data_IF_521191818557
#
_entry.id   IF_521191818557
#
_cell.length_a   1.000
_cell.length_b   1.000
_cell.length_c   1.000
_cell.angle_alpha   90.00
_cell.angle_beta   90.00
_cell.angle_gamma   90.00
#
_symmetry.space_group_name_H-M   'P 1'
#
loop_
_entity.id
_entity.type
_entity.pdbx_description
1 polymer ?
#
# COMPACT_ATOMS: atom_id res chain seq x y z
N UNK A 1 12.37 20.89 -6.72
CA UNK A 1 13.13 19.25 -6.28
C UNK A 1 13.73 19.22 -5.31
N UNK A 2 13.29 18.53 -4.24
CA UNK A 2 13.73 17.83 -2.94
C UNK A 2 14.20 16.43 -3.30
N UNK A 3 15.08 16.46 -2.31
CA UNK A 3 15.87 14.48 -2.05
C UNK A 3 16.85 15.01 -0.80
N UNK A 4 16.75 13.67 -0.39
CA UNK A 4 17.74 13.06 1.05
C UNK A 4 18.22 11.40 0.62
N UNK A 5 19.13 11.16 0.81
CA UNK A 5 19.73 9.90 0.96
C UNK A 5 20.64 9.89 1.87
N UNK A 6 21.29 8.47 2.10
CA UNK A 6 22.28 8.11 2.69
C UNK A 6 23.81 7.97 1.70
N UNK A 7 23.60 8.32 0.60
CA UNK A 7 24.05 8.02 -0.71
C UNK A 7 25.09 9.73 -0.98
N UNK A 8 26.48 9.29 -0.91
CA UNK A 8 27.04 10.54 -1.18
C UNK A 8 26.72 11.01 -2.91
N UNK A 9 25.98 11.70 -2.76
CA UNK A 9 25.27 12.08 -4.71
C UNK A 9 26.81 12.75 -5.42
N UNK A 10 27.95 13.22 -4.76
CA UNK A 10 29.09 13.81 -5.54
C UNK A 10 29.69 12.47 -5.85
N UNK A 11 30.05 11.24 -5.51
CA UNK A 11 30.38 9.96 -6.03
C UNK A 11 29.93 8.83 -6.13
N UNK A 12 28.83 8.89 -5.76
CA UNK A 12 27.41 7.64 -5.62
C UNK A 12 27.97 6.97 -4.74
N UNK A 13 28.87 6.92 -3.57
CA UNK A 13 29.03 6.15 -2.91
C UNK A 13 28.54 5.76 -1.75
N UNK A 14 27.82 4.96 -1.04
CA UNK A 14 27.24 5.23 0.54
C UNK A 14 28.37 5.57 1.49
N UNK A 15 27.83 6.68 1.84
CA UNK A 15 28.35 7.75 3.22
C UNK A 15 27.96 6.86 4.36
N UNK A 16 29.27 6.23 4.94
CA UNK A 16 29.36 5.20 6.08
C UNK A 16 29.18 6.27 7.23
N UNK A 17 29.48 7.86 7.18
CA UNK A 17 29.31 8.29 8.20
C UNK A 17 28.39 9.71 8.07
N UNK A 18 27.41 9.51 6.82
CA UNK A 18 25.57 9.62 7.11
C UNK A 18 25.33 8.93 7.89
N UNK A 19 24.35 8.89 9.27
CA UNK A 19 23.87 7.79 10.45
C UNK A 19 22.99 7.30 9.03
N UNK A 20 22.33 6.10 9.96
CA UNK A 20 21.09 5.49 9.36
C UNK A 20 20.05 6.38 9.21
N UNK A 21 19.81 7.42 9.84
CA UNK A 21 19.05 8.33 9.63
C UNK A 21 19.27 9.14 8.87
N UNK A 22 18.35 10.05 8.08
CA UNK A 22 18.45 11.71 7.26
C UNK A 22 17.32 12.39 7.75
N UNK A 23 16.39 11.56 8.75
CA UNK A 23 15.48 12.64 8.94
C UNK A 23 14.48 11.58 10.20
N UNK A 24 13.58 12.78 10.67
CA UNK A 24 12.66 12.05 11.66
C UNK A 24 11.08 12.49 10.95
N UNK A 25 10.08 11.74 11.40
CA UNK A 25 8.89 12.12 11.49
C UNK A 25 8.27 11.32 12.13
N UNK A 26 6.24 11.63 11.73
CA UNK A 26 5.26 10.98 12.98
C UNK A 26 4.31 10.34 11.94
N UNK A 27 3.62 9.54 12.27
CA UNK A 27 2.49 9.13 11.41
C UNK A 27 1.33 8.50 12.58
N UNK A 28 0.18 8.67 12.15
CA UNK A 28 -0.97 8.33 12.66
C UNK A 28 -1.64 7.46 11.54
N UNK A 29 -1.86 6.30 12.03
CA UNK A 29 -3.34 5.33 11.45
C UNK A 29 -4.76 5.59 12.22
N UNK A 30 -5.67 5.61 11.88
CA UNK A 30 -6.81 5.32 12.86
C UNK A 30 -7.98 4.68 11.62
N UNK A 31 -8.78 3.90 12.58
CA UNK A 31 -9.63 3.14 12.23
C UNK A 31 -10.40 2.38 12.87
N UNK A 32 -11.80 2.30 12.60
CA UNK A 32 -13.05 1.94 13.25
C UNK A 32 -13.68 0.52 12.20
N UNK A 33 -13.96 -0.38 12.44
CA UNK A 33 -14.69 -1.93 12.13
C UNK A 33 -15.78 -2.27 13.18
N UNK A 34 -17.05 -1.98 12.12
CA UNK A 34 -18.22 -2.33 12.53
C UNK A 34 -18.26 -3.54 12.09
N UNK A 35 -19.01 -4.49 12.79
CA UNK A 35 -19.24 -6.30 12.24
C UNK A 35 -20.47 -6.11 12.82
N UNK A 36 -21.64 -6.76 11.98
CA UNK A 36 -23.10 -7.22 12.04
C UNK A 36 -22.87 -8.85 12.06
N UNK A 37 -22.75 -9.58 13.13
CA UNK A 37 -22.65 -10.97 13.05
C UNK A 37 -24.42 -11.41 13.11
N UNK A 38 -24.56 -12.73 12.05
CA UNK A 38 -25.88 -13.67 12.73
C UNK A 38 -26.49 -14.01 13.63
N UNK A 39 -27.55 -13.66 13.48
CA UNK A 39 -27.93 -13.90 14.53
C UNK A 39 -27.95 -15.06 15.54
N UNK A 40 -27.98 -16.35 14.58
CA UNK A 40 -27.84 -17.43 15.31
C UNK A 40 -26.64 -18.19 16.07
N UNK A 41 -25.57 -17.03 15.76
CA UNK A 41 -24.57 -17.22 16.78
C UNK A 41 -24.27 -16.65 17.93
N UNK A 42 -25.11 -15.64 18.25
CA UNK A 42 -25.47 -15.85 19.85
C UNK A 42 -26.35 -16.43 20.55
N UNK A 43 -26.42 -17.64 20.37
CA UNK A 43 -27.53 -18.39 20.82
C UNK A 43 -26.59 -19.80 21.29
N UNK A 44 -25.57 -19.75 20.39
CA UNK A 44 -24.48 -21.21 20.48
C UNK A 44 -23.41 -20.29 21.19
N UNK A 45 -22.92 -19.20 21.47
CA UNK A 45 -21.42 -18.88 22.10
C UNK A 45 -21.98 -17.91 23.23
N UNK A 46 -22.85 -18.54 24.45
CA UNK A 46 -23.26 -17.68 25.76
C UNK A 46 -21.60 -18.50 26.59
N UNK A 47 -20.47 -18.74 25.75
CA UNK A 47 -19.21 -19.11 26.70
C UNK A 47 -18.45 -18.64 26.19
N UNK A 48 -17.36 -17.95 26.96
CA UNK A 48 -15.81 -17.48 26.41
C UNK A 48 -15.26 -18.05 24.73
N UNK A 49 -15.64 -17.42 23.46
CA UNK A 49 -15.38 -17.11 22.24
C UNK A 49 -13.84 -18.05 22.54
N UNK A 50 -13.41 -18.82 22.15
CA UNK A 50 -12.08 -19.17 21.57
C UNK A 50 -11.98 -18.08 20.59
N UNK A 51 -10.50 -17.02 20.78
CA UNK A 51 -10.40 -15.96 20.12
C UNK A 51 -10.09 -16.03 18.78
N UNK A 52 -9.84 -17.24 17.96
CA UNK A 52 -9.46 -17.59 16.95
C UNK A 52 -10.96 -18.74 16.09
N UNK A 53 -12.13 -18.43 16.76
CA UNK A 53 -13.10 -19.33 16.02
C UNK A 53 -13.43 -17.99 14.92
N UNK A 54 -14.25 -18.38 14.33
CA UNK A 54 -14.45 -18.01 13.02
C UNK A 54 -16.02 -17.28 13.35
N UNK A 55 -16.20 -16.25 13.21
CA UNK A 55 -17.60 -15.69 13.65
C UNK A 55 -18.13 -15.42 12.71
N UNK A 56 -19.13 -16.36 12.29
CA UNK A 56 -20.39 -15.51 10.67
C UNK A 56 -20.31 -14.52 10.84
N UNK A 57 -21.16 -13.81 9.77
CA UNK A 57 -21.30 -12.53 9.99
C UNK A 57 -22.15 -12.22 8.95
N UNK A 58 -23.01 -11.10 8.58
CA UNK A 58 -23.64 -10.80 7.75
C UNK A 58 -22.74 -9.70 6.65
N UNK A 59 -22.43 -8.73 7.41
CA UNK A 59 -21.36 -8.08 6.92
C UNK A 59 -20.47 -6.85 7.89
N UNK A 60 -19.08 -6.88 7.15
CA UNK A 60 -17.95 -5.93 8.13
C UNK A 60 -18.05 -4.61 7.14
N UNK A 61 -17.76 -3.53 7.95
CA UNK A 61 -17.68 -2.13 7.53
C UNK A 61 -16.50 -1.33 8.31
N UNK A 62 -15.56 -1.28 7.49
CA UNK A 62 -14.67 -0.60 8.08
C UNK A 62 -14.26 0.45 7.48
N UNK A 63 -13.60 2.09 8.32
CA UNK A 63 -13.40 2.88 7.95
C UNK A 63 -11.97 3.50 8.26
N UNK A 64 -11.23 4.06 7.64
CA UNK A 64 -9.84 4.23 8.01
C UNK A 64 -9.08 5.64 7.46
N UNK A 65 -8.50 6.12 8.36
CA UNK A 65 -7.60 7.13 8.24
C UNK A 65 -5.67 6.72 8.29
N UNK A 66 -5.58 6.81 7.12
CA UNK A 66 -3.86 6.13 6.99
C UNK A 66 -2.84 7.38 6.35
N UNK A 67 -1.60 7.06 7.21
CA UNK A 67 -0.24 7.57 6.64
C UNK A 67 -0.47 9.19 6.73
N UNK A 68 -1.66 9.62 8.23
CA UNK A 68 -1.44 11.14 8.98
C UNK A 68 -0.36 11.64 9.37
N UNK A 69 0.70 12.05 8.97
CA UNK A 69 1.66 12.38 9.26
C UNK A 69 2.74 13.16 8.24
N UNK A 70 3.81 13.24 8.27
CA UNK A 70 5.22 13.81 7.93
C UNK A 70 6.30 13.42 8.13
N UNK A 71 7.74 13.14 7.56
CA UNK A 71 9.20 12.95 7.84
C UNK A 71 9.81 14.70 7.41
N UNK A 72 10.37 14.83 8.17
CA UNK A 72 11.40 15.69 8.06
C UNK A 72 13.06 15.30 7.55
N UNK A 73 13.14 16.05 6.93
CA UNK A 73 15.04 15.84 6.25
C UNK A 73 15.55 17.01 6.62
N UNK A 74 16.93 16.85 7.29
CA UNK A 74 17.49 17.30 7.97
C UNK A 74 19.19 17.56 7.55
N UNK A 75 19.36 16.04 7.41
CA UNK A 75 20.65 15.66 6.95
C UNK A 75 20.63 14.73 5.31
N UNK A 76 21.80 15.63 4.76
CA UNK A 76 21.98 15.15 3.11
C UNK A 76 20.88 15.81 2.64
N UNK A 77 20.15 16.53 3.24
CA UNK A 77 18.90 16.79 2.16
C UNK A 77 19.37 18.41 1.77
N UNK A 78 18.71 18.50 0.25
CA UNK A 78 18.86 19.85 -0.84
C UNK A 78 17.52 19.63 -1.44
N UNK A 79 17.44 21.16 -1.12
CA UNK A 79 15.98 21.74 -2.32
C UNK A 79 16.41 22.53 -3.27
N UNK A 80 16.13 22.21 -4.77
CA UNK A 80 16.58 22.94 -5.58
C UNK A 80 14.99 23.59 -5.83
N UNK A 81 15.76 24.78 -6.37
CA UNK A 81 14.56 25.67 -7.01
C UNK A 81 14.50 26.25 -8.53
N UNK A 82 14.01 26.03 -9.53
CA UNK A 82 14.42 26.38 -10.93
C UNK A 82 12.87 27.13 -11.33
N UNK A 83 13.37 28.52 -11.24
CA UNK A 83 12.22 29.58 -11.71
C UNK A 83 12.84 29.98 -12.99
N UNK A 84 12.28 30.07 -13.70
CA UNK A 84 12.51 30.98 -14.53
C UNK A 84 12.21 30.50 -16.47
N UNK A 85 12.59 31.25 -17.11
CA UNK A 85 12.65 31.44 -18.55
C UNK A 85 13.05 30.17 -19.30
N UNK A 86 12.14 29.35 -20.55
CA UNK A 86 12.98 28.31 -20.67
C UNK A 86 14.38 28.62 -21.67
N UNK A 87 15.71 27.97 -21.50
CA UNK A 87 16.85 27.86 -22.21
C UNK A 87 16.95 27.19 -22.83
N UNK A 88 17.55 27.46 -23.71
CA UNK A 88 17.82 26.79 -25.06
C UNK A 88 19.40 25.75 -24.45
N UNK A 89 19.33 24.58 -24.51
CA UNK A 89 20.17 23.67 -24.26
C UNK A 89 20.91 23.37 -25.64
N UNK A 90 21.93 23.87 -26.23
CA UNK A 90 22.50 23.47 -27.35
C UNK A 90 23.45 22.19 -26.69
N UNK A 91 23.70 21.15 -27.51
CA UNK A 91 24.28 19.56 -27.07
C UNK A 91 23.68 19.06 -25.91
N UNK A 92 22.54 19.09 -25.58
CA UNK A 92 22.40 17.85 -24.18
C UNK A 92 22.42 17.10 -24.35
N UNK A 93 22.41 16.41 -25.92
CA UNK A 93 23.51 14.98 -25.93
C UNK A 93 24.41 14.78 -25.14
N UNK A 94 25.20 15.41 -25.07
CA UNK A 94 26.43 15.42 -24.61
C UNK A 94 26.41 15.45 -23.00
N UNK A 95 25.27 16.00 -22.82
CA UNK A 95 24.80 15.90 -21.15
C UNK A 95 24.96 14.84 -20.66
N UNK A 96 26.32 14.34 -19.54
CA UNK A 96 26.30 13.06 -19.02
C UNK A 96 27.23 13.09 -17.66
N UNK A 97 25.49 13.37 -16.77
CA UNK A 97 26.32 13.83 -14.97
C UNK A 97 26.68 12.57 -14.62
N UNK A 98 27.74 12.68 -13.47
CA UNK A 98 27.53 11.21 -13.01
C UNK A 98 27.37 10.60 -11.83
N UNK A 99 26.42 11.58 -11.38
CA UNK A 99 25.54 11.98 -10.09
C UNK A 99 24.52 13.00 -10.34
N UNK A 100 23.61 12.59 -9.50
CA UNK A 100 22.56 13.72 -9.40
C UNK A 100 22.91 15.22 -8.60
N UNK A 101 24.05 15.28 -8.08
CA UNK A 101 24.08 16.62 -7.84
C UNK A 101 25.20 17.01 -8.90
N UNK A 102 25.83 16.71 -9.80
CA UNK A 102 26.80 17.15 -10.46
C UNK A 102 25.31 17.16 -11.58
N UNK A 103 24.41 17.08 -12.04
CA UNK A 103 23.34 16.88 -12.99
C UNK A 103 22.71 18.23 -12.24
N UNK A 104 22.63 18.50 -11.03
CA UNK A 104 21.70 19.67 -10.74
C UNK A 104 22.69 20.98 -10.60
N UNK A 105 23.97 20.71 -10.32
CA UNK A 105 24.83 22.17 -10.31
C UNK A 105 24.86 22.14 -12.02
N UNK A 106 25.08 21.60 -13.14
CA UNK A 106 24.69 21.97 -14.73
C UNK A 106 23.79 22.37 -14.32
N UNK A 107 22.35 22.30 -14.51
CA UNK A 107 21.39 22.73 -14.79
C UNK A 107 21.13 23.92 -14.04
N UNK A 108 21.65 24.09 -13.35
CA UNK A 108 21.81 25.41 -12.32
C UNK A 108 22.93 26.82 -13.05
N UNK A 109 23.96 25.91 -13.23
CA UNK A 109 25.19 26.93 -14.20
C UNK A 109 25.12 27.57 -15.13
N UNK A 110 23.77 26.07 -16.29
CA UNK A 110 23.25 26.54 -17.57
C UNK A 110 21.74 27.82 -17.62
N UNK A 111 20.94 27.56 -16.35
CA UNK A 111 19.57 28.68 -16.01
C UNK A 111 20.50 29.62 -15.45
N UNK A 112 20.68 29.59 -14.39
CA UNK A 112 21.48 30.95 -13.64
C UNK A 112 22.89 31.40 -14.38
N UNK A 113 24.06 30.99 -14.71
CA UNK A 113 25.02 31.31 -14.42
C UNK A 113 26.17 30.73 -13.42
N UNK A 114 25.38 30.12 -12.08
CA UNK A 114 26.02 29.72 -11.22
C UNK A 114 25.45 28.11 -10.80
N UNK A 115 26.32 27.32 -10.66
CA UNK A 115 25.77 26.17 -10.23
C UNK A 115 25.41 26.15 -8.75
N UNK A 116 25.09 26.85 -7.73
CA UNK A 116 24.91 26.84 -6.56
C UNK A 116 23.35 27.04 -6.36
N UNK A 117 23.00 28.71 -7.37
CA UNK A 117 22.11 29.47 -7.23
C UNK A 117 20.26 28.98 -6.84
N UNK A 118 20.67 27.77 -7.55
CA UNK A 118 19.04 26.73 -7.40
C UNK A 118 19.18 26.09 -5.83
N UNK A 119 19.97 25.98 -5.41
CA UNK A 119 19.65 25.37 -3.60
C UNK A 119 19.26 26.46 -3.28
N UNK A 120 18.07 26.43 -2.74
CA UNK A 120 17.44 26.77 -1.83
C UNK A 120 17.70 26.53 -0.50
N UNK A 121 17.38 25.42 0.17
CA UNK A 121 17.24 24.90 1.31
C UNK A 121 17.89 23.48 1.54
N UNK A 122 18.91 23.52 2.57
CA UNK A 122 19.09 22.13 2.95
C UNK A 122 18.60 20.77 4.02
N UNK A 123 17.01 21.76 4.51
CA UNK A 123 16.39 20.90 4.88
C UNK A 123 14.46 20.26 4.10
N UNK A 124 13.83 19.90 4.01
CA UNK A 124 12.58 19.93 3.19
C UNK A 124 11.61 18.73 4.72
N UNK A 125 10.37 18.99 4.27
CA UNK A 125 9.36 18.11 4.90
C UNK A 125 8.28 17.28 4.03
N UNK A 126 8.55 16.43 3.99
CA UNK A 126 7.53 15.71 3.06
C UNK A 126 6.86 14.75 3.74
N UNK A 127 5.62 15.19 3.82
CA UNK A 127 4.55 14.70 3.43
C UNK A 127 4.37 13.96 2.97
N UNK A 128 3.06 12.50 4.58
CA UNK A 128 3.20 11.11 3.62
C UNK A 128 2.27 11.28 2.84
N UNK A 129 1.69 9.69 2.32
CA UNK A 129 0.81 9.39 1.71
C UNK A 129 -0.58 9.47 1.87
N UNK A 130 -1.59 10.35 2.77
CA UNK A 130 -2.16 10.46 3.98
C UNK A 130 -4.16 9.68 2.90
N UNK A 131 -4.15 8.82 3.40
CA UNK A 131 -4.97 8.59 2.64
C UNK A 131 -6.99 8.00 3.39
N UNK A 132 -8.06 8.28 2.33
CA UNK A 132 -8.92 7.63 3.04
C UNK A 132 -9.33 5.91 2.79
N UNK A 133 -9.55 4.86 3.76
CA UNK A 133 -10.31 3.91 3.02
C UNK A 133 -11.15 3.44 3.84
N UNK A 134 -12.18 2.49 2.75
CA UNK A 134 -13.44 2.26 3.37
C UNK A 134 -13.50 0.88 2.27
N UNK A 135 -14.04 -0.05 3.70
CA UNK A 135 -13.81 -1.23 3.03
C UNK A 135 -15.59 -2.01 3.74
N UNK A 136 -16.22 -2.68 2.16
CA UNK A 136 -17.06 -3.25 2.71
C UNK A 136 -17.51 -4.73 2.66
N UNK A 137 -17.45 -5.86 3.16
CA UNK A 137 -17.62 -7.26 3.12
C UNK A 137 -18.80 -7.67 3.47
N UNK A 138 -19.55 -8.15 2.39
CA UNK A 138 -20.87 -8.62 2.13
C UNK A 138 -21.14 -10.06 2.09
N UNK A 139 -21.40 -10.73 3.10
CA UNK A 139 -21.79 -12.31 3.07
C UNK A 139 -23.50 -12.39 2.84
N UNK A 140 -23.63 -13.06 1.45
CA UNK A 140 -24.68 -12.73 0.58
C UNK A 140 -25.36 -13.94 1.08
N UNK A 141 -24.64 -15.53 0.58
CA UNK A 141 -25.36 -16.58 0.42
C UNK A 141 -24.67 -18.10 0.94
N UNK A 142 -24.31 -18.52 1.97
CA UNK A 142 -24.10 -19.87 1.43
C UNK A 142 -22.54 -19.33 1.70
N UNK A 143 -21.78 -19.75 0.34
CA UNK A 143 -20.10 -20.03 0.32
C UNK A 143 -19.73 -18.73 -0.93
N UNK A 144 -20.90 -17.57 -0.97
CA UNK A 144 -20.85 -16.08 -2.02
C UNK A 144 -20.62 -15.36 -0.61
N UNK A 145 -19.08 -14.19 -1.18
CA UNK A 145 -19.22 -12.97 -0.62
C UNK A 145 -19.00 -12.19 -1.51
N UNK A 146 -19.13 -10.72 -1.39
CA UNK A 146 -18.57 -9.54 -1.80
C UNK A 146 -18.05 -8.55 -0.94
N UNK A 147 -17.09 -8.27 -1.54
CA UNK A 147 -16.26 -7.49 -1.06
C UNK A 147 -15.22 -6.21 -1.57
N UNK A 148 -16.09 -4.88 -1.35
CA UNK A 148 -15.35 -3.48 -1.90
C UNK A 148 -14.49 -2.62 -1.27
N UNK A 149 -13.40 -1.86 -1.51
CA UNK A 149 -12.36 -1.80 -1.08
C UNK A 149 -12.43 -0.10 -2.14
N UNK A 150 -12.52 0.76 -1.06
CA UNK A 150 -11.92 2.39 -1.79
C UNK A 150 -11.22 2.43 -0.57
N UNK A 151 -9.94 3.05 -1.32
CA UNK A 151 -8.91 3.75 -0.95
C UNK A 151 -8.64 4.83 -1.96
N UNK A 152 -9.02 6.24 -1.14
CA UNK A 152 -8.88 7.59 -1.96
C UNK A 152 -7.58 8.14 -1.59
N UNK A 153 -6.54 8.76 -2.34
CA UNK A 153 -5.93 9.61 -1.82
C UNK A 153 -6.60 11.31 -0.98
N UNK A 154 -5.78 11.45 0.07
CA UNK A 154 -6.18 12.49 1.08
C UNK A 154 -4.80 13.80 0.12
N UNK A 155 -5.17 15.09 -0.20
CA UNK A 155 -4.19 16.02 -0.44
C UNK A 155 -4.26 17.04 0.95
N UNK A 156 -4.25 16.72 2.15
CA UNK A 156 -4.44 17.08 3.38
C UNK A 156 -3.34 18.27 3.78
N UNK A 157 -2.43 17.90 3.22
CA UNK A 157 -1.38 19.06 3.56
C UNK A 157 -0.51 18.98 1.97
N UNK A 158 -0.28 20.63 2.42
CA UNK A 158 0.49 21.22 1.29
C UNK A 158 2.18 20.75 0.67
N UNK A 159 3.06 21.46 -0.11
CA UNK A 159 4.47 21.06 0.16
C UNK A 159 4.92 20.02 -0.89
N UNK A 160 6.08 19.76 -0.06
CA UNK A 160 6.27 18.27 -0.45
C UNK A 160 5.26 16.98 -0.66
N UNK A 161 4.91 15.96 -0.75
CA UNK A 161 4.08 14.93 -0.52
C UNK A 161 4.33 14.13 -1.71
N UNK A 162 4.05 12.85 -1.21
CA UNK A 162 4.57 11.32 -1.64
C UNK A 162 2.75 11.03 -2.35
N UNK A 163 2.47 11.16 -3.57
CA UNK A 163 0.59 10.82 -3.61
C UNK A 163 0.48 9.42 -3.75
N UNK A 164 -0.32 9.05 -3.18
CA UNK A 164 -0.93 8.02 -3.70
C UNK A 164 -1.94 7.59 -4.83
N UNK A 165 -2.18 6.12 -4.98
CA UNK A 165 -2.87 6.22 -6.07
C UNK A 165 -4.17 5.54 -5.27
N UNK A 166 -5.26 6.63 -5.88
CA UNK A 166 -6.67 5.98 -5.17
C UNK A 166 -7.15 4.95 -6.12
N UNK A 167 -8.10 3.97 -5.50
CA UNK A 167 -8.76 3.23 -6.10
C UNK A 167 -9.95 2.35 -5.90
N UNK A 168 -10.79 2.02 -6.36
CA UNK A 168 -12.29 1.39 -6.10
C UNK A 168 -12.04 -0.20 -6.72
N UNK A 169 -11.88 -1.36 -5.94
CA UNK A 169 -12.05 -2.33 -5.88
C UNK A 169 -13.40 -3.43 -5.44
N UNK A 170 -13.85 -3.87 -6.58
CA UNK A 170 -14.94 -5.04 -5.86
C UNK A 170 -14.42 -6.00 -6.24
N UNK A 171 -14.90 -7.14 -5.06
CA UNK A 171 -14.36 -8.25 -5.99
C UNK A 171 -15.45 -9.70 -4.79
N UNK A 172 -16.05 -9.86 -6.15
CA UNK A 172 -16.82 -11.41 -6.10
C UNK A 172 -16.03 -12.40 -5.28
N UNK A 173 -16.19 -12.88 -4.44
CA UNK A 173 -15.58 -14.04 -3.28
C UNK A 173 -16.44 -15.61 -3.33
N UNK A 174 -16.42 -16.56 -3.86
CA UNK A 174 -16.74 -18.31 -3.04
C UNK A 174 -15.82 -18.52 -2.59
N UNK A 175 -16.05 -19.20 -1.54
CA UNK A 175 -15.26 -19.15 -0.24
C UNK A 175 -15.47 -20.21 0.89
N UNK A 176 -15.14 -21.66 0.28
CA UNK A 176 -15.41 -22.85 1.14
C UNK A 176 -14.49 -23.10 2.37
N UNK A 177 -14.44 -24.54 2.87
CA UNK A 177 -13.35 -24.50 3.96
C UNK A 177 -12.14 -24.48 3.39
N UNK A 178 -12.42 -25.59 2.31
CA UNK A 178 -10.65 -25.73 1.33
C UNK A 178 -10.60 -25.43 0.42
N UNK A 179 -11.43 -24.38 -0.45
CA UNK A 179 -11.48 -23.74 -1.59
C UNK A 179 -12.49 -22.39 -1.98
N UNK A 180 -11.45 -21.72 -2.35
CA UNK A 180 -11.44 -20.06 -2.19
C UNK A 180 -11.38 -19.46 -3.72
N UNK A 181 -12.26 -19.14 -4.41
CA UNK A 181 -11.75 -18.18 -5.54
C UNK A 181 -12.39 -16.66 -5.82
N UNK A 182 -11.62 -15.85 -5.96
CA UNK A 182 -11.71 -14.17 -6.32
C UNK A 182 -11.35 -13.98 -7.57
N UNK A 183 -12.59 -13.11 -7.81
CA UNK A 183 -12.28 -12.22 -9.23
C UNK A 183 -12.51 -10.85 -8.50
N UNK A 184 -11.22 -10.35 -8.05
CA UNK A 184 -10.58 -8.37 -8.17
C UNK A 184 -11.30 -7.80 -9.38
N UNK A 185 -12.32 -6.99 -9.65
CA UNK A 185 -12.49 -6.06 -10.56
C UNK A 185 -11.94 -4.59 -9.91
N UNK A 186 -10.76 -4.15 -10.36
CA UNK A 186 -10.15 -2.60 -9.77
C UNK A 186 -10.52 -1.58 -10.62
N UNK A 187 -10.80 -0.34 -10.26
CA UNK A 187 -10.55 0.54 -11.14
C UNK A 187 -9.29 1.77 -10.39
N UNK A 188 -7.92 1.77 -10.66
CA UNK A 188 -7.04 2.66 -10.41
C UNK A 188 -7.29 3.92 -10.77
N UNK A 189 -6.70 5.25 -10.46
CA UNK A 189 -6.85 6.33 -10.17
C UNK A 189 -8.32 6.59 -11.18
N UNK A 190 -9.26 6.07 -11.28
CA UNK A 190 -10.73 6.28 -11.79
C UNK A 190 -10.11 6.25 -13.04
N UNK A 191 -9.21 5.62 -13.57
CA UNK A 191 -9.03 5.51 -15.47
C UNK A 191 -8.85 4.06 -15.95
N UNK A 192 -8.22 3.22 -14.71
CA UNK A 192 -7.23 1.97 -15.39
C UNK A 192 -8.42 1.02 -14.74
N UNK A 193 -8.86 0.18 -15.40
CA UNK A 193 -9.64 -0.88 -15.25
C UNK A 193 -8.68 -1.85 -15.32
N UNK A 194 -8.60 -3.05 -14.27
CA UNK A 194 -7.72 -4.36 -13.92
C UNK A 194 -8.76 -5.68 -13.39
N UNK A 195 -8.72 -6.28 -13.89
CA UNK A 195 -9.33 -7.74 -13.41
C UNK A 195 -8.45 -8.80 -13.17
N UNK A 196 -8.24 -8.94 -11.48
CA UNK A 196 -7.55 -10.32 -11.19
C UNK A 196 -8.26 -11.69 -11.21
N UNK A 197 -7.67 -12.97 -10.91
CA UNK A 197 -8.23 -14.21 -10.55
C UNK A 197 -7.19 -14.86 -9.40
N UNK A 198 -7.59 -14.84 -8.45
CA UNK A 198 -7.06 -15.57 -7.24
C UNK A 198 -7.54 -16.69 -6.67
N UNK A 199 -6.85 -17.94 -6.98
CA UNK A 199 -7.28 -18.95 -6.11
C UNK A 199 -6.85 -19.63 -5.04
N UNK A 200 -7.40 -20.21 -3.85
CA UNK A 200 -6.87 -20.42 -3.17
C UNK A 200 -7.38 -22.21 -2.69
N UNK A 201 -6.32 -22.91 -2.35
CA UNK A 201 -6.78 -24.42 -1.84
C UNK A 201 -5.57 -24.82 -0.80
N UNK A 202 -6.64 -24.67 -0.10
CA UNK A 202 -6.25 -25.34 1.63
C UNK A 202 -5.30 -24.33 1.83
N UNK A 203 -3.94 -23.96 2.05
CA UNK A 203 -3.11 -23.10 2.57
C UNK A 203 -2.16 -22.84 1.63
N UNK A 204 -2.62 -23.04 0.28
CA UNK A 204 -1.52 -22.58 -0.69
C UNK A 204 -2.61 -21.62 -1.66
N UNK A 205 -2.36 -20.41 -1.94
CA UNK A 205 -2.91 -19.43 -2.67
C UNK A 205 -2.13 -19.14 -4.35
N UNK A 206 -2.32 -19.12 -5.09
CA UNK A 206 -2.15 -18.61 -6.79
C UNK A 206 -2.75 -17.31 -7.35
N UNK A 207 -2.48 -16.34 -8.01
CA UNK A 207 -3.04 -15.10 -8.13
C UNK A 207 -2.73 -14.66 -9.47
N UNK A 208 -3.01 -13.71 -10.07
CA UNK A 208 -2.84 -12.71 -10.59
C UNK A 208 -3.52 -11.42 -10.79
N UNK A 209 -3.29 -10.12 -10.62
CA UNK A 209 -4.00 -8.86 -10.59
C UNK A 209 -3.92 -8.50 -12.22
N UNK A 210 -3.64 -8.94 -13.00
CA UNK A 210 -3.81 -8.60 -14.35
C UNK A 210 -3.86 -9.45 -15.43
N UNK A 211 -5.19 -10.47 -15.15
CA UNK A 211 -5.94 -11.67 -15.95
C UNK A 211 -6.54 -11.13 -17.07
N UNK A 212 -6.53 -9.75 -17.19
CA UNK A 212 -6.81 -8.82 -18.90
C UNK A 212 -5.91 -9.29 -19.61
N UNK A 213 -4.58 -8.68 -19.55
CA UNK A 213 -3.41 -9.09 -19.92
C UNK A 213 -2.64 -10.27 -20.26
N UNK A 214 -3.12 -11.27 -19.18
CA UNK A 214 -3.01 -12.49 -19.81
C UNK A 214 -3.49 -13.23 -20.53
N UNK A 215 -4.46 -12.62 -21.38
CA UNK A 215 -5.52 -13.10 -22.34
C UNK A 215 -5.77 -12.59 -23.46
N UNK A 216 -4.37 -11.51 -23.38
CA UNK A 216 -4.73 -10.79 -24.37
C UNK A 216 -5.98 -10.01 -24.73
N UNK A 217 -6.63 -9.45 -23.77
CA UNK A 217 -7.23 -8.41 -23.62
C UNK A 217 -7.09 -6.50 -23.07
N UNK A 218 -6.33 -6.32 -24.49
CA UNK A 218 -6.09 -4.92 -23.74
C UNK A 218 -4.28 -4.83 -24.48
N UNK A 219 -3.70 -3.65 -24.45
CA UNK A 219 -2.47 -3.36 -23.92
C UNK A 219 -1.45 -4.15 -22.97
N UNK A 220 -0.79 -4.56 -23.29
CA UNK A 220 0.55 -5.66 -22.42
C UNK A 220 1.39 -4.36 -21.51
N UNK A 221 0.95 -4.04 -20.70
CA UNK A 221 1.44 -3.36 -19.61
C UNK A 221 2.22 -4.15 -18.53
N UNK A 222 2.74 -5.36 -18.44
CA UNK A 222 3.14 -5.87 -17.81
C UNK A 222 2.29 -7.47 -17.49
N UNK A 223 3.43 -8.36 -16.94
CA UNK A 223 2.27 -9.63 -16.33
C UNK A 223 2.95 -9.74 -14.62
N UNK A 224 1.60 -10.11 -14.32
CA UNK A 224 2.35 -10.86 -12.62
C UNK A 224 1.86 -11.97 -12.38
N UNK A 225 2.22 -12.79 -11.26
CA UNK A 225 1.97 -14.28 -10.88
C UNK A 225 2.19 -13.64 -9.33
N UNK A 226 1.25 -14.50 -8.79
CA UNK A 226 1.98 -14.32 -6.81
C UNK A 226 1.36 -15.42 -6.35
N UNK A 227 2.08 -16.13 -5.64
CA UNK A 227 1.76 -17.19 -4.90
C UNK A 227 1.91 -17.24 -3.77
N UNK A 228 1.34 -17.59 -2.41
CA UNK A 228 1.51 -17.56 -1.00
C UNK A 228 0.88 -18.68 -0.08
N UNK A 229 1.81 -19.27 0.77
CA UNK A 229 1.33 -20.28 1.55
C UNK A 229 1.32 -20.18 3.07
N UNK A 230 0.11 -20.26 3.20
CA UNK A 230 -0.44 -19.87 4.77
C UNK A 230 -0.30 -20.89 5.73
N UNK A 231 0.68 -20.66 7.04
CA UNK A 231 0.71 -21.55 7.74
C UNK A 231 0.21 -21.17 9.06
N UNK A 232 -1.08 -22.07 10.08
CA UNK A 232 -0.96 -21.57 10.96
C UNK A 232 -1.14 -22.61 12.15
N UNK A 233 0.06 -22.33 13.27
CA UNK A 233 0.16 -23.03 14.59
C UNK A 233 -0.71 -22.44 15.72
N UNK A 234 -2.18 -22.71 15.96
CA UNK A 234 -3.35 -22.96 16.84
C UNK A 234 -2.84 -23.80 18.20
N UNK A 235 -2.18 -23.12 19.42
CA UNK A 235 -2.17 -24.13 20.31
C UNK A 235 -3.14 -23.22 21.30
N UNK A 236 -4.23 -23.77 21.68
CA UNK A 236 -5.34 -23.68 22.75
C UNK A 236 -6.00 -24.42 22.93
N UNK A 237 -6.65 -24.66 23.90
CA UNK A 237 -7.39 -25.08 24.67
C UNK A 237 -8.67 -24.07 25.40
N UNK A 238 -9.72 -24.41 24.52
CA UNK A 238 -11.24 -23.76 25.19
C UNK A 238 -11.67 -24.99 26.23
N UNK A 239 -10.94 -24.48 27.24
CA UNK A 239 -12.27 -24.82 29.17
C UNK A 239 -13.46 -24.63 28.76
N UNK A 240 -14.48 -25.04 28.42
CA UNK A 240 -15.71 -24.92 28.63
C UNK A 240 -16.08 -25.73 29.89
N UNK A 241 -16.71 -25.25 30.96
CA UNK A 241 -17.01 -25.28 32.05
C UNK A 241 -18.10 -27.09 32.00
N UNK A 242 -17.64 -27.78 32.04
CA UNK A 242 -18.32 -29.09 31.80
C UNK A 242 -18.44 -29.69 30.74
N UNK A 243 -18.80 -29.49 29.67
CA UNK A 243 -18.65 -30.02 28.39
C UNK A 243 -17.41 -29.98 27.57
N UNK A 244 -16.51 -31.12 27.47
CA UNK A 244 -15.62 -31.15 26.06
C UNK A 244 -16.58 -31.12 24.44
N UNK A 245 -16.77 -29.76 23.99
CA UNK A 245 -17.12 -29.44 22.89
C UNK A 245 -15.60 -29.37 22.36
N UNK A 246 -15.12 -30.30 21.43
CA UNK A 246 -13.76 -30.23 20.99
C UNK A 246 -13.96 -28.75 19.97
N UNK A 247 -13.37 -28.06 20.36
CA UNK A 247 -12.77 -26.75 19.61
C UNK A 247 -12.36 -27.73 18.55
N UNK A 248 -13.57 -27.63 17.12
CA UNK A 248 -13.36 -28.05 16.37
C UNK A 248 -11.79 -28.47 15.07
N UNK A 249 -11.72 -29.98 15.40
CA UNK A 249 -10.88 -30.18 14.45
C UNK A 249 -10.63 -29.03 13.32
N UNK A 250 -8.90 -28.15 13.24
CA UNK A 250 -8.54 -27.52 11.99
C UNK A 250 -8.34 -28.64 11.22
N UNK A 251 -9.24 -29.48 10.19
CA UNK A 251 -8.83 -29.90 9.27
C UNK A 251 -8.48 -29.23 8.07
N UNK A 252 -7.18 -28.66 7.84
CA UNK A 252 -6.55 -28.05 6.62
C UNK A 252 -7.38 -28.44 5.36
#
# INVERSE_FOLDING_TARGET
MAYSAPLNYRNNEYDSDAGPYTGSGFSVDLGVTFIKTKKEVNRIYDGPACAWQFIPYDYRLGISLLDLGYVHFDENAYVHTYTGNGHYWDEFNKFKPENIYDALRELSSRLYGDPTKSLTDSSFTAFLPSALSIQFDYHYKSNYYFNTLLVQDLPIFGGYRVPRESYLSFTPRYETRAFEANLPIVLYDWRTPRIGLSLRLYSFTIGTDKLGTMLGLGDVYGMDIYFSVRMAWLKGYCRAKKEKHPCGEFQF
#
